data_IF_767335965588
#
_entry.id   IF_767335965588
#
_cell.length_a   1.000
_cell.length_b   1.000
_cell.length_c   1.000
_cell.angle_alpha   90.00
_cell.angle_beta   90.00
_cell.angle_gamma   90.00
#
_symmetry.space_group_name_H-M   'P 1'
#
loop_
_entity.id
_entity.type
_entity.pdbx_description
1 polymer ?
#
# COMPACT_ATOMS: atom_id res chain seq x y z
N UNK A 1 7.60 -0.46 21.38
CA UNK A 1 7.63 -1.19 20.17
C UNK A 1 6.33 -1.87 20.92
N UNK A 2 6.40 -2.83 22.31
CA UNK A 2 5.13 -2.99 23.10
C UNK A 2 4.08 -2.12 22.90
N UNK A 3 3.68 -1.16 23.11
CA UNK A 3 2.64 -0.10 23.33
C UNK A 3 1.85 -0.42 21.79
N UNK A 4 2.79 -0.13 20.81
CA UNK A 4 1.92 -0.56 19.41
C UNK A 4 1.57 -2.03 19.24
N UNK A 5 2.17 -2.83 19.43
CA UNK A 5 1.89 -4.26 19.97
C UNK A 5 0.37 -4.74 20.47
N UNK A 6 0.14 -3.38 22.09
CA UNK A 6 -0.44 -3.91 22.74
C UNK A 6 -1.68 -3.64 22.26
N UNK A 7 -1.65 -1.91 21.11
CA UNK A 7 -2.64 -1.41 20.90
C UNK A 7 -3.43 -2.23 19.43
N UNK A 8 -2.30 -2.84 18.78
CA UNK A 8 -2.90 -3.80 17.60
C UNK A 8 -3.61 -5.13 18.02
N UNK A 9 -3.00 -5.57 19.49
CA UNK A 9 -3.65 -6.67 20.25
C UNK A 9 -5.36 -6.20 20.37
N UNK A 10 -5.61 -5.07 21.19
CA UNK A 10 -6.61 -4.55 21.44
C UNK A 10 -7.44 -4.79 20.64
N UNK A 11 -7.11 -4.27 19.37
CA UNK A 11 -8.21 -4.18 18.13
C UNK A 11 -9.09 -5.84 17.24
N UNK A 12 -8.49 -6.55 18.12
CA UNK A 12 -8.80 -7.81 17.59
C UNK A 12 -9.56 -8.70 19.11
N UNK A 13 -11.20 -8.94 18.86
CA UNK A 13 -11.91 -9.51 19.55
C UNK A 13 -11.38 -11.13 19.98
N UNK A 14 -10.37 -11.11 20.85
CA UNK A 14 -9.83 -12.29 21.12
C UNK A 14 -10.84 -13.74 22.07
N UNK A 15 -11.55 -14.77 21.67
CA UNK A 15 -12.52 -15.12 22.33
C UNK A 15 -11.90 -16.40 23.72
N UNK A 16 -12.18 -16.10 24.88
CA UNK A 16 -11.27 -16.87 25.86
C UNK A 16 -11.05 -18.26 25.56
N UNK A 17 -11.79 -18.50 24.65
CA UNK A 17 -11.35 -20.37 24.41
C UNK A 17 -10.35 -20.46 23.67
N UNK A 18 -10.05 -19.91 22.78
CA UNK A 18 -8.62 -19.42 22.02
C UNK A 18 -7.67 -19.22 22.97
N UNK A 19 -6.93 -19.92 23.03
CA UNK A 19 -5.73 -19.52 24.35
C UNK A 19 -4.58 -19.39 23.20
N UNK A 20 -4.52 -19.32 22.20
CA UNK A 20 -3.08 -18.93 21.22
C UNK A 20 -4.04 -18.18 19.91
N UNK A 21 -3.93 -16.80 19.87
CA UNK A 21 -3.98 -15.89 18.29
C UNK A 21 -2.72 -15.95 18.20
N UNK A 22 -2.41 -16.89 16.74
CA UNK A 22 -1.21 -16.68 15.82
C UNK A 22 -1.29 -15.45 15.09
N UNK A 23 -0.83 -14.44 15.28
CA UNK A 23 -1.07 -12.95 14.72
C UNK A 23 0.32 -13.22 13.90
N UNK A 24 0.10 -13.69 12.43
CA UNK A 24 1.05 -13.64 10.96
C UNK A 24 1.52 -12.15 10.60
N UNK A 25 2.08 -11.18 11.71
CA UNK A 25 2.74 -10.12 11.07
C UNK A 25 3.73 -10.29 9.70
N UNK A 26 3.47 -10.13 8.53
CA UNK A 26 4.49 -10.16 7.78
C UNK A 26 5.05 -8.85 7.45
N UNK A 27 6.34 -8.76 7.30
CA UNK A 27 6.63 -7.33 6.56
C UNK A 27 6.56 -7.95 5.40
N UNK A 28 5.55 -6.88 4.67
CA UNK A 28 5.84 -6.16 3.11
C UNK A 28 6.82 -4.94 2.52
N UNK A 29 7.69 -5.44 2.47
CA UNK A 29 9.00 -4.61 1.73
C UNK A 29 8.20 -3.33 0.72
N UNK A 30 6.77 -3.20 0.20
CA UNK A 30 6.17 -2.47 -0.82
C UNK A 30 5.04 -2.36 0.14
N UNK A 31 4.67 -1.43 -0.12
CA UNK A 31 3.68 -0.65 0.52
C UNK A 31 2.59 -1.28 -0.32
N UNK A 32 0.96 -1.29 0.69
CA UNK A 32 0.30 -1.84 0.31
C UNK A 32 -0.82 -1.16 -0.72
N UNK A 33 -0.74 0.13 -1.13
CA UNK A 33 -1.20 0.60 -2.18
C UNK A 33 -0.08 0.16 -3.49
N UNK A 34 1.27 -0.15 -3.46
CA UNK A 34 1.82 -0.81 -4.60
C UNK A 34 1.26 -1.51 -5.48
N UNK A 35 0.80 -2.77 -4.02
CA UNK A 35 0.04 -3.90 -4.71
C UNK A 35 -0.81 -3.88 -5.32
N UNK A 36 -2.24 -3.04 -4.80
CA UNK A 36 -3.04 -2.77 -5.54
C UNK A 36 -3.68 -1.82 -6.48
N UNK A 37 -2.46 -1.13 -6.79
CA UNK A 37 -2.59 0.02 -7.92
C UNK A 37 -2.27 -0.83 -9.27
N UNK A 38 -1.37 -1.94 -8.55
CA UNK A 38 -0.32 -2.92 -10.01
C UNK A 38 -1.88 -3.88 -9.95
N UNK A 39 -2.99 -4.33 -9.24
CA UNK A 39 -4.14 -5.13 -9.93
C UNK A 39 -5.42 -4.73 -10.49
N UNK A 40 -5.61 -3.41 -10.37
CA UNK A 40 -7.25 -2.90 -10.41
C UNK A 40 -7.30 -2.30 -11.53
N UNK A 41 -6.39 -1.56 -12.57
CA UNK A 41 -6.61 -0.72 -13.38
C UNK A 41 -6.03 -0.43 -14.74
N UNK A 42 -6.43 -0.56 -15.61
CA UNK A 42 -5.21 -0.14 -17.31
C UNK A 42 -5.05 1.10 -16.96
N UNK A 43 -3.50 1.09 -16.26
CA UNK A 43 -2.31 2.43 -16.37
C UNK A 43 -3.39 3.19 -15.21
N UNK A 44 -3.32 2.96 -14.09
CA UNK A 44 -3.15 4.27 -13.42
C UNK A 44 -2.19 5.15 -13.16
N UNK A 45 -2.35 6.70 -12.68
CA UNK A 45 -1.52 7.62 -13.22
C UNK A 45 -0.30 7.59 -12.73
N UNK A 46 -0.48 6.49 -11.63
CA UNK A 46 1.17 6.00 -10.90
C UNK A 46 1.88 5.43 -11.77
N UNK A 47 1.37 4.77 -13.14
CA UNK A 47 2.85 4.36 -14.14
C UNK A 47 3.25 5.15 -15.17
N UNK A 48 1.96 6.72 -14.90
CA UNK A 48 2.90 8.01 -16.16
C UNK A 48 3.65 8.73 -15.07
N UNK A 49 3.47 8.99 -13.50
CA UNK A 49 4.54 9.57 -12.84
C UNK A 49 5.52 8.62 -12.72
N UNK A 50 5.78 7.58 -12.21
CA UNK A 50 7.05 6.87 -12.48
C UNK A 50 8.29 6.38 -13.58
N UNK A 51 6.91 6.47 -14.62
CA UNK A 51 7.68 6.72 -16.33
C UNK A 51 8.77 7.89 -16.20
N UNK A 52 7.55 9.02 -15.73
CA UNK A 52 8.02 10.79 -16.07
C UNK A 52 9.18 10.73 -14.98
N UNK A 53 9.27 10.46 -13.81
CA UNK A 53 10.81 10.35 -12.53
C UNK A 53 11.81 9.54 -13.54
N UNK A 54 11.61 8.22 -14.59
CA UNK A 54 12.75 7.86 -14.76
C UNK A 54 13.40 8.30 -15.82
N UNK A 55 12.37 8.89 -16.95
CA UNK A 55 12.75 9.37 -18.17
C UNK A 55 12.91 10.65 -18.38
N UNK A 56 12.45 11.90 -17.70
CA UNK A 56 11.77 12.61 -17.15
C UNK A 56 10.79 13.20 -18.34
N UNK A 57 9.75 12.35 -19.36
CA UNK A 57 9.48 12.24 -21.00
C UNK A 57 7.77 12.55 -20.26
N UNK A 58 6.68 13.25 -20.42
CA UNK A 58 5.12 12.70 -20.62
C UNK A 58 4.61 11.80 -21.18
N UNK A 59 3.71 11.17 -20.84
CA UNK A 59 2.80 10.17 -21.41
C UNK A 59 2.01 10.90 -22.91
N UNK A 60 2.29 10.24 -23.86
CA UNK A 60 1.34 10.92 -25.07
C UNK A 60 -0.36 10.97 -24.60
N UNK A 61 -0.43 12.60 -24.91
CA UNK A 61 -1.59 13.23 -24.45
C UNK A 61 -1.80 14.21 -23.34
N UNK A 62 -0.79 13.50 -22.73
CA UNK A 62 -0.42 14.55 -21.70
C UNK A 62 -0.94 16.15 -22.19
N UNK A 63 -1.58 16.69 -21.41
CA UNK A 63 -1.96 18.43 -21.59
C UNK A 63 -1.32 19.55 -21.07
N UNK A 64 -0.08 20.28 -21.45
CA UNK A 64 0.39 21.37 -20.73
C UNK A 64 -0.56 22.11 -19.93
N UNK A 65 -0.56 22.12 -18.93
CA UNK A 65 -1.31 22.18 -17.51
C UNK A 65 -0.30 24.02 -17.48
N UNK A 66 -0.71 24.81 -18.17
CA UNK A 66 -0.06 26.51 -17.56
C UNK A 66 -1.49 26.95 -16.76
N UNK A 67 -0.50 26.98 -15.58
CA UNK A 67 -0.85 27.55 -14.36
C UNK A 67 -0.78 29.03 -14.79
#
# INVERSE_FOLDING_TARGET
MADALATLASMFEIDRESNVVILRIRHQLVLAYCQVVEEIDKKPWYYDIKQYLKNKDYPAGAIENNK
#
